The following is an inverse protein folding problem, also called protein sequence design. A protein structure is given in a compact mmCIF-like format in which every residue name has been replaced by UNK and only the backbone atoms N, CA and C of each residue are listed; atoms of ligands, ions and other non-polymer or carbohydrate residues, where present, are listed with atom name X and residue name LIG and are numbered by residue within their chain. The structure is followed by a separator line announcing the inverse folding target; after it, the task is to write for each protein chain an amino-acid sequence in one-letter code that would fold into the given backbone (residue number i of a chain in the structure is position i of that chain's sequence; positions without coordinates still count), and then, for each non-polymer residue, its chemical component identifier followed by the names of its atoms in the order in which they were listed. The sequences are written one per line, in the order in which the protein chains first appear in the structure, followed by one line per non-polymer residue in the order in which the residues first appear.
data_IF_552056188166
#
_entry.id   IF_552056188166
#
_cell.length_a   1.000
_cell.length_b   1.000
_cell.length_c   1.000
_cell.angle_alpha   90.00
_cell.angle_beta   90.00
_cell.angle_gamma   90.00
#
_symmetry.space_group_name_H-M   'P 1'
#
loop_
_entity.id
_entity.type
_entity.pdbx_description
1 polymer ?
#
# COMPACT_ATOMS: atom_id res chain seq x y z
N UNK A 1 18.95 0.49 -62.19
CA UNK A 1 19.91 1.14 -61.26
C UNK A 1 19.48 0.77 -59.57
N UNK A 2 20.16 0.27 -58.77
CA UNK A 2 19.67 0.91 -57.31
C UNK A 2 20.29 1.75 -57.00
N UNK A 3 19.26 2.89 -56.13
CA UNK A 3 19.86 3.48 -55.01
C UNK A 3 20.50 3.14 -54.05
N UNK A 4 21.82 3.03 -53.45
CA UNK A 4 22.40 2.56 -52.05
C UNK A 4 21.68 4.27 -51.32
N UNK A 5 20.45 3.81 -50.58
CA UNK A 5 20.70 5.07 -49.45
C UNK A 5 21.78 5.05 -48.22
N UNK A 6 22.70 6.45 -48.35
CA UNK A 6 23.52 6.53 -47.61
C UNK A 6 22.85 6.63 -46.02
N UNK A 7 23.25 5.00 -45.38
CA UNK A 7 22.91 5.07 -43.57
C UNK A 7 23.51 6.22 -43.06
N UNK A 8 22.68 7.26 -42.54
CA UNK A 8 23.81 8.28 -41.57
C UNK A 8 24.60 7.48 -40.39
N UNK A 9 25.44 7.40 -39.92
CA UNK A 9 25.85 6.94 -38.75
C UNK A 9 25.78 8.42 -37.75
N UNK A 10 25.80 7.82 -36.66
CA UNK A 10 25.12 8.41 -35.76
C UNK A 10 26.35 9.23 -34.77
N UNK A 11 26.62 10.36 -34.60
CA UNK A 11 28.05 11.09 -34.02
C UNK A 11 27.58 10.26 -32.87
N UNK A 12 29.04 10.18 -32.03
CA UNK A 12 29.78 9.84 -30.60
C UNK A 12 28.91 11.19 -29.59
N UNK A 13 29.21 12.44 -30.12
CA UNK A 13 28.55 13.65 -29.82
C UNK A 13 27.31 13.65 -29.52
N UNK A 14 26.50 13.52 -30.36
CA UNK A 14 25.18 13.17 -30.42
C UNK A 14 24.60 12.60 -29.32
N UNK A 15 25.04 10.59 -29.32
CA UNK A 15 24.78 10.12 -28.43
C UNK A 15 24.84 10.54 -27.23
N UNK A 16 25.78 11.15 -26.43
CA UNK A 16 26.69 11.52 -25.60
C UNK A 16 25.51 12.22 -24.62
N UNK A 17 25.49 13.84 -25.54
CA UNK A 17 24.41 14.81 -25.20
C UNK A 17 23.35 14.52 -24.79
N UNK A 18 22.71 13.27 -25.49
CA UNK A 18 21.45 12.80 -25.27
C UNK A 18 21.41 12.22 -23.94
N UNK A 19 22.53 11.14 -23.59
CA UNK A 19 22.43 10.61 -22.58
C UNK A 19 22.85 11.73 -21.11
N UNK A 20 23.32 12.50 -21.69
CA UNK A 20 23.96 13.67 -20.33
C UNK A 20 22.01 14.03 -20.02
N UNK A 21 21.37 14.99 -21.10
CA UNK A 21 20.26 15.34 -20.56
C UNK A 21 19.34 14.42 -20.42
N UNK A 22 19.25 13.02 -20.52
CA UNK A 22 18.07 12.35 -19.54
C UNK A 22 19.05 11.91 -17.99
N UNK A 23 19.91 11.71 -18.18
CA UNK A 23 20.40 11.73 -17.17
C UNK A 23 20.22 13.07 -15.97
N UNK A 24 20.06 14.18 -16.02
CA UNK A 24 19.65 15.63 -15.61
C UNK A 24 18.32 15.27 -15.24
N UNK A 25 17.51 15.06 -16.67
CA UNK A 25 15.94 14.61 -16.63
C UNK A 25 15.96 13.81 -15.23
N UNK A 26 16.22 12.66 -15.29
CA UNK A 26 15.85 11.46 -14.44
C UNK A 26 16.38 11.84 -12.93
N UNK A 27 17.41 12.33 -12.68
CA UNK A 27 18.10 13.14 -11.23
C UNK A 27 17.22 13.87 -10.86
N UNK A 28 16.33 14.74 -11.43
CA UNK A 28 14.82 15.19 -10.65
C UNK A 28 13.79 14.43 -10.46
N UNK A 29 13.65 13.67 -11.24
CA UNK A 29 12.15 12.74 -11.59
C UNK A 29 12.01 11.74 -10.44
N UNK A 30 13.34 10.98 -10.12
CA UNK A 30 13.57 10.47 -9.55
C UNK A 30 13.04 10.59 -7.71
N UNK A 31 13.68 11.70 -7.10
CA UNK A 31 13.51 11.92 -5.74
C UNK A 31 11.78 12.71 -5.80
N UNK A 32 11.02 13.37 -6.83
CA UNK A 32 9.63 13.70 -7.28
C UNK A 32 8.90 12.33 -7.07
N UNK A 33 9.53 11.21 -7.89
CA UNK A 33 8.63 9.73 -7.81
C UNK A 33 8.51 9.43 -6.63
N UNK A 34 9.48 9.71 -5.64
CA UNK A 34 9.60 8.37 -4.53
C UNK A 34 8.49 9.26 -3.71
N UNK A 35 8.49 10.24 -3.51
CA UNK A 35 7.44 11.32 -2.69
C UNK A 35 6.19 10.91 -3.63
N UNK A 36 5.91 11.18 -4.32
CA UNK A 36 4.77 10.85 -5.48
C UNK A 36 4.25 9.66 -5.16
N UNK A 37 5.33 8.23 -4.79
CA UNK A 37 4.36 7.13 -4.48
C UNK A 37 4.38 6.87 -2.97
N UNK A 38 4.52 7.41 -2.18
CA UNK A 38 4.28 7.62 -1.25
C UNK A 38 3.02 7.76 -0.80
N UNK A 39 3.25 9.21 -1.45
CA UNK A 39 1.66 9.76 -1.24
C UNK A 39 0.63 8.79 -1.86
N UNK A 40 0.83 8.04 -2.70
CA UNK A 40 -0.22 7.40 -3.42
C UNK A 40 -0.69 5.64 -2.39
N UNK A 41 0.74 5.29 -1.54
CA UNK A 41 0.43 4.27 -0.75
C UNK A 41 -0.29 5.02 0.15
N UNK A 42 -0.16 6.11 0.58
CA UNK A 42 -0.67 6.55 1.93
C UNK A 42 -2.55 6.91 1.10
N UNK A 43 -2.59 7.39 0.42
CA UNK A 43 -4.01 7.24 -0.20
C UNK A 43 -4.96 6.04 -0.29
N UNK A 44 -4.07 5.14 -0.64
CA UNK A 44 -4.90 3.91 -0.65
C UNK A 44 -5.10 3.32 0.67
N UNK A 45 -4.34 3.42 1.93
CA UNK A 45 -4.40 3.04 2.89
C UNK A 45 -5.99 3.56 3.49
N UNK A 46 -5.50 5.25 3.62
CA UNK A 46 -7.09 5.81 3.86
C UNK A 46 -8.36 5.00 3.13
N UNK A 47 -8.42 5.11 1.72
CA UNK A 47 -9.15 4.32 1.32
C UNK A 47 -9.62 3.46 1.92
N UNK A 48 -9.15 2.15 2.15
CA UNK A 48 -9.12 0.94 3.08
C UNK A 48 -10.14 1.03 4.05
N UNK A 49 -9.11 2.37 4.92
CA UNK A 49 -9.78 2.46 6.47
C UNK A 49 -10.94 3.08 6.06
N UNK A 50 -11.51 3.57 5.56
CA UNK A 50 -12.97 4.00 5.11
C UNK A 50 -13.94 3.01 4.69
N UNK A 51 -13.62 2.31 4.11
CA UNK A 51 -13.80 1.02 4.12
C UNK A 51 -14.10 0.46 4.73
N UNK A 52 -13.50 -0.07 5.41
CA UNK A 52 -13.35 -1.03 6.85
C UNK A 52 -14.16 0.14 8.20
N UNK A 53 -13.83 0.99 7.83
CA UNK A 53 -15.30 1.93 8.84
C UNK A 53 -16.53 1.81 8.89
N UNK A 54 -16.70 1.60 7.51
CA UNK A 54 -17.92 1.83 7.03
C UNK A 54 -18.88 -0.01 7.14
N UNK A 55 -17.96 -0.76 7.16
CA UNK A 55 -18.24 -2.43 7.53
C UNK A 55 -18.26 -2.19 8.61
N UNK A 56 -17.69 -1.58 9.79
CA UNK A 56 -17.66 -2.24 11.13
C UNK A 56 -18.94 -1.03 11.69
N UNK A 57 -19.34 0.01 11.01
CA UNK A 57 -20.50 1.23 11.56
C UNK A 57 -21.59 0.01 10.70
N UNK A 58 -21.99 -0.17 9.51
CA UNK A 58 -22.80 -0.96 8.86
C UNK A 58 -23.29 -2.16 9.89
N UNK A 59 -21.94 -3.13 10.05
CA UNK A 59 -22.18 -4.28 11.32
C UNK A 59 -23.04 -3.83 12.69
N UNK A 60 -22.22 -3.05 13.22
CA UNK A 60 -22.83 -2.14 14.58
C UNK A 60 -24.83 -1.32 14.14
N UNK A 61 -24.57 -0.99 13.18
CA UNK A 61 -26.46 -0.63 13.07
C UNK A 61 -27.27 -2.40 13.07
N UNK A 62 -26.82 -3.46 12.40
CA UNK A 62 -27.93 -4.34 12.08
C UNK A 62 -27.55 -5.83 13.59
N UNK A 63 -26.92 -5.28 14.30
CA UNK A 63 -26.11 -5.99 15.41
C UNK A 63 -26.53 -5.09 17.13
N UNK A 64 -27.28 -4.33 16.92
CA UNK A 64 -27.88 -3.56 18.09
C UNK A 64 -26.49 -2.89 19.04
N UNK A 65 -25.90 -1.74 17.76
CA UNK A 65 -24.87 -1.18 18.53
C UNK A 65 -23.37 -1.94 18.80
N UNK A 66 -23.69 -3.21 18.73
CA UNK A 66 -22.50 -4.59 19.06
C UNK A 66 -21.06 -3.77 18.07
N UNK A 67 -19.92 -3.69 18.49
CA UNK A 67 -18.64 -4.14 17.54
C UNK A 67 -18.78 -5.36 16.97
N UNK A 68 -18.24 -5.88 15.97
CA UNK A 68 -17.58 -7.08 15.10
C UNK A 68 -16.36 -7.36 16.02
N UNK A 69 -16.42 -8.62 16.75
CA UNK A 69 -15.47 -9.53 17.41
C UNK A 69 -14.03 -9.50 17.13
N UNK A 70 -13.33 -8.30 18.04
CA UNK A 70 -12.08 -8.10 17.85
C UNK A 70 -11.21 -8.99 18.71
N UNK A 71 -11.51 -10.52 19.14
CA UNK A 71 -10.84 -11.83 18.74
C UNK A 71 -9.85 -11.51 20.06
N UNK A 72 -10.21 -11.44 21.15
CA UNK A 72 -9.49 -12.04 22.58
C UNK A 72 -10.27 -11.27 23.53
N UNK A 73 -10.79 -11.81 24.66
CA UNK A 73 -10.22 -13.30 25.04
C UNK A 73 -11.21 -14.46 25.03
N UNK A 74 -11.82 -14.93 23.72
CA UNK A 74 -12.45 -16.38 23.64
C UNK A 74 -12.26 -16.62 22.10
N UNK A 75 -11.24 -17.70 22.06
CA UNK A 75 -10.82 -18.16 21.00
C UNK A 75 -11.76 -19.10 20.03
N UNK A 76 -12.93 -18.90 19.88
CA UNK A 76 -13.64 -18.88 18.91
C UNK A 76 -13.46 -18.04 17.65
N UNK A 77 -13.24 -18.38 16.67
CA UNK A 77 -13.82 -18.02 14.68
C UNK A 77 -14.94 -17.40 15.19
N UNK A 78 -15.47 -16.30 14.53
CA UNK A 78 -14.75 -15.88 13.27
C UNK A 78 -13.78 -14.34 14.45
N UNK A 79 -12.66 -14.42 13.79
CA UNK A 79 -12.14 -13.30 14.08
C UNK A 79 -12.70 -12.06 12.91
N UNK A 80 -13.22 -10.82 13.35
CA UNK A 80 -13.80 -9.91 12.60
C UNK A 80 -12.64 -9.65 11.56
N UNK A 81 -11.46 -9.13 11.89
CA UNK A 81 -10.33 -8.65 10.98
C UNK A 81 -9.44 -9.74 10.26
N UNK A 82 -9.91 -11.14 10.96
CA UNK A 82 -9.90 -12.25 9.31
C UNK A 82 -10.97 -12.52 8.64
N UNK A 83 -11.81 -12.12 8.57
CA UNK A 83 -13.10 -12.34 7.71
C UNK A 83 -12.67 -10.77 6.92
N UNK A 84 -12.16 -9.53 7.40
CA UNK A 84 -12.65 -8.38 6.29
C UNK A 84 -11.02 -8.57 5.40
N UNK A 85 -10.09 -9.38 5.49
CA UNK A 85 -9.08 -9.88 5.32
C UNK A 85 -9.07 -10.66 3.96
N UNK A 86 -10.23 -11.69 4.27
CA UNK A 86 -10.93 -12.84 3.41
C UNK A 86 -11.28 -12.12 2.12
N UNK A 87 -12.50 -10.72 2.63
CA UNK A 87 -13.13 -10.57 2.00
C UNK A 87 -12.51 -9.39 0.86
N UNK A 88 -11.31 -8.96 1.45
CA UNK A 88 -10.54 -7.75 0.33
C UNK A 88 -9.60 -8.86 -0.83
N UNK A 89 -10.10 -10.22 -0.57
CA UNK A 89 -9.05 -11.06 -1.67
C UNK A 89 -7.81 -11.37 -0.84
N UNK A 90 -7.64 -11.29 0.32
CA UNK A 90 -6.36 -11.89 1.12
C UNK A 90 -6.42 -13.48 1.76
N UNK A 91 -5.35 -14.39 1.30
CA UNK A 91 -5.70 -15.53 1.68
C UNK A 91 -4.93 -15.69 2.96
N UNK A 92 -5.46 -16.10 4.21
CA UNK A 92 -4.39 -15.82 5.19
C UNK A 92 -5.48 -16.89 6.82
N UNK A 93 -5.11 -17.94 7.31
CA UNK A 93 -5.59 -19.07 8.44
C UNK A 93 -5.37 -17.97 9.61
N UNK A 94 -4.18 -17.58 10.11
CA UNK A 94 -3.74 -17.00 11.26
C UNK A 94 -3.94 -15.82 11.94
N UNK A 95 -4.04 -15.45 13.42
CA UNK A 95 -4.18 -14.17 13.67
C UNK A 95 -2.40 -13.56 13.03
N UNK A 96 -1.63 -13.79 13.03
CA UNK A 96 -0.15 -13.79 12.96
C UNK A 96 -0.45 -12.78 11.26
N UNK A 97 -0.88 -13.47 10.07
CA UNK A 97 -1.51 -12.75 9.17
C UNK A 97 -2.00 -12.00 8.97
N UNK A 98 -2.40 -11.15 10.03
CA UNK A 98 -2.89 -9.74 9.80
C UNK A 98 -1.87 -8.91 10.55
N UNK A 99 -0.49 -8.78 10.83
CA UNK A 99 0.15 -8.51 11.58
C UNK A 99 1.47 -8.06 9.95
N UNK A 100 0.96 -8.86 8.93
CA UNK A 100 1.80 -9.26 7.71
C UNK A 100 2.16 -7.42 7.05
N UNK A 101 2.82 -7.37 6.49
CA UNK A 101 2.62 -6.05 5.66
C UNK A 101 1.58 -5.96 4.54
N UNK A 102 1.76 -7.27 3.57
CA UNK A 102 0.89 -7.89 2.77
C UNK A 102 -0.63 -7.58 3.82
N UNK A 103 -0.98 -7.63 4.59
CA UNK A 103 -2.35 -7.36 5.05
C UNK A 103 -2.91 -6.07 4.86
N UNK A 104 -4.31 -6.13 4.80
CA UNK A 104 -5.55 -5.10 4.47
C UNK A 104 -5.51 -4.07 5.24
N UNK A 105 -5.34 -4.61 6.73
CA UNK A 105 -5.12 -3.75 8.09
C UNK A 105 -4.16 -3.27 8.26
N UNK A 106 -3.05 -3.37 7.89
CA UNK A 106 -1.35 -2.72 7.69
C UNK A 106 -0.91 -1.98 6.28
N UNK A 107 -0.85 0.04 6.81
CA UNK A 107 -0.72 0.26 6.25
C UNK A 107 1.17 0.16 5.71
N UNK A 108 1.36 -0.07 4.27
CA UNK A 108 2.36 0.11 3.60
C UNK A 108 3.88 0.88 3.81
N UNK A 109 2.67 2.59 4.68
CA UNK A 109 3.88 3.22 4.76
C UNK A 109 4.29 3.00 6.80
N UNK A 110 3.95 2.23 6.82
CA UNK A 110 4.42 1.84 8.26
C UNK A 110 5.47 1.03 8.22
N UNK A 111 7.05 1.10 8.86
CA UNK A 111 7.43 -0.11 8.99
C UNK A 111 7.18 -1.08 10.19
N UNK A 112 7.49 -2.21 10.04
CA UNK A 112 6.95 -3.54 9.65
C UNK A 112 7.71 -4.04 11.05
N UNK A 113 8.91 -3.31 11.42
CA UNK A 113 10.35 -3.92 11.92
C UNK A 113 9.93 -3.49 13.04
N UNK A 114 8.81 -2.32 13.25
CA UNK A 114 8.88 -1.66 14.96
C UNK A 114 8.35 -2.49 16.13
N UNK A 115 9.04 -3.43 16.49
CA UNK A 115 8.97 -4.61 17.61
C UNK A 115 8.17 -4.14 18.50
N UNK A 116 7.26 -3.02 18.57
CA UNK A 116 6.89 -3.15 20.48
C UNK A 116 5.63 -2.68 20.20
N UNK A 117 4.81 -1.55 19.32
CA UNK A 117 3.76 -1.38 19.24
C UNK A 117 2.93 -1.19 18.23
N UNK A 118 2.28 -2.08 17.09
CA UNK A 118 1.40 -1.41 16.35
C UNK A 118 0.17 -1.20 17.46
N UNK A 119 -0.13 0.50 16.98
CA UNK A 119 -1.02 0.96 18.11
C UNK A 119 -2.45 0.65 16.89
N UNK A 120 -2.85 -0.36 17.90
CA UNK A 120 -4.23 -0.72 18.05
C UNK A 120 -5.42 0.39 18.23
N UNK A 121 -5.52 1.38 17.52
CA UNK A 121 -6.72 2.20 17.78
C UNK A 121 -7.38 1.44 17.13
N UNK A 122 -8.90 1.67 17.93
CA UNK A 122 -10.31 0.58 18.04
C UNK A 122 -10.87 0.41 17.04
N UNK A 123 -10.52 1.22 15.72
CA UNK A 123 -11.19 1.70 14.56
C UNK A 123 -10.02 1.46 13.53
N UNK A 124 -9.27 0.30 13.62
CA UNK A 124 -8.36 -0.06 12.36
C UNK A 124 -7.23 0.83 12.02
N UNK A 125 -6.07 0.43 12.61
CA UNK A 125 -4.66 0.85 12.78
C UNK A 125 -4.55 2.82 12.33
N UNK A 126 -5.04 3.24 13.19
CA UNK A 126 -4.37 4.72 13.12
C UNK A 126 -2.85 4.81 13.30
N UNK A 127 -1.62 4.41 12.92
CA UNK A 127 -0.11 4.82 13.05
C UNK A 127 0.34 4.99 11.63
N UNK A 128 0.64 6.25 11.38
CA UNK A 128 1.16 7.08 10.25
C UNK A 128 0.86 8.27 9.95
N UNK A 129 2.00 8.95 10.22
CA UNK A 129 2.17 10.59 10.25
C UNK A 129 0.82 11.25 9.59
N UNK A 130 0.85 12.08 9.45
CA UNK A 130 -0.15 13.71 8.98
C UNK A 130 1.07 14.16 8.30
#
# INVERSE_FOLDING_TARGET
MPYHHPVRAFTLIELLVVIAIVAVLVGILLPALAGARDAGRGAACLSNHRQMAAATWLYANDFDGRSPALGVPWGVEPFWALSVQAYAGREGTGASDMYDNASILVCPTVDASSGERMTRTYAVNVAGHA
#
